data_IF_451026073208
#
_entry.id   IF_451026073208
#
_cell.length_a   1.000
_cell.length_b   1.000
_cell.length_c   1.000
_cell.angle_alpha   90.00
_cell.angle_beta   90.00
_cell.angle_gamma   90.00
#
_symmetry.space_group_name_H-M   'P 1'
#
loop_
_entity.id
_entity.type
_entity.pdbx_description
1 polymer ?
#
# COMPACT_ATOMS: atom_id res chain seq x y z
N UNK A 1 21.97 -7.69 -24.07
CA UNK A 1 21.01 -6.87 -24.10
C UNK A 1 20.26 -6.76 -22.80
N UNK A 2 20.32 -6.32 -21.85
CA UNK A 2 19.57 -5.86 -20.63
C UNK A 2 18.53 -4.54 -20.76
N UNK A 3 16.84 -4.77 -21.10
CA UNK A 3 16.39 -3.78 -21.19
C UNK A 3 16.51 -3.06 -19.98
N UNK A 4 17.11 -1.69 -20.09
CA UNK A 4 17.24 -1.11 -18.23
C UNK A 4 15.61 -0.63 -18.18
N UNK A 5 14.42 -1.56 -17.64
CA UNK A 5 13.30 -0.69 -17.37
C UNK A 5 13.63 0.24 -16.29
N UNK A 6 13.34 1.56 -16.66
CA UNK A 6 13.04 2.47 -15.58
C UNK A 6 11.97 1.90 -14.45
N UNK A 7 12.38 1.58 -12.99
CA UNK A 7 11.43 1.11 -11.89
C UNK A 7 10.15 1.97 -12.44
N UNK A 8 8.88 0.81 -12.59
CA UNK A 8 7.73 1.10 -13.06
C UNK A 8 7.15 2.11 -12.02
N UNK A 9 6.52 3.61 -11.80
CA UNK A 9 5.93 4.11 -10.62
C UNK A 9 4.31 2.91 -10.49
N UNK A 10 3.91 2.68 -9.40
CA UNK A 10 2.74 1.99 -9.01
C UNK A 10 1.73 2.89 -9.55
N UNK A 11 0.47 2.53 -10.29
CA UNK A 11 -0.57 3.42 -10.69
C UNK A 11 -1.52 2.66 -10.08
N UNK A 12 -2.67 3.48 -9.56
CA UNK A 12 -4.00 3.03 -9.32
C UNK A 12 -5.03 2.44 -10.23
N UNK A 13 -5.75 1.74 -9.95
CA UNK A 13 -6.79 0.53 -10.89
C UNK A 13 -6.96 1.57 -11.78
N UNK A 14 -7.34 1.63 -12.90
CA UNK A 14 -8.14 2.37 -13.83
C UNK A 14 -9.56 2.62 -13.71
N UNK A 15 -10.15 1.36 -13.20
CA UNK A 15 -11.53 1.22 -12.48
C UNK A 15 -11.89 1.51 -10.89
N UNK A 16 -10.97 1.28 -10.15
CA UNK A 16 -11.00 1.92 -8.45
C UNK A 16 -9.25 3.01 -8.75
N UNK A 17 -9.98 3.90 -8.42
CA UNK A 17 -8.41 5.09 -8.60
C UNK A 17 -7.76 5.36 -7.39
N UNK A 18 -8.87 4.70 -6.22
CA UNK A 18 -8.61 4.92 -4.41
C UNK A 18 -7.99 3.06 -4.24
N UNK A 19 -7.60 2.25 -5.29
CA UNK A 19 -7.06 1.15 -5.45
C UNK A 19 -5.45 1.38 -5.95
N UNK A 20 -4.45 0.78 -5.17
CA UNK A 20 -2.95 1.23 -5.27
C UNK A 20 -2.38 0.09 -5.11
N UNK A 21 -2.49 -1.09 -6.42
CA UNK A 21 -2.01 -2.06 -6.54
C UNK A 21 -0.19 -1.94 -6.20
N UNK A 22 0.14 -2.98 -5.48
CA UNK A 22 1.64 -3.06 -5.48
C UNK A 22 1.99 -4.77 -5.39
N UNK A 23 3.53 -4.96 -6.31
CA UNK A 23 3.67 -6.57 -6.41
C UNK A 23 5.40 -6.14 -6.32
N UNK A 24 5.64 -7.89 -5.83
CA UNK A 24 6.98 -8.04 -5.93
C UNK A 24 7.82 -7.39 -4.47
N UNK A 25 8.86 -6.94 -4.48
CA UNK A 25 9.30 -6.20 -3.25
C UNK A 25 9.34 -5.07 -2.84
N UNK A 26 8.90 -4.61 -1.86
CA UNK A 26 8.55 -3.33 -0.45
C UNK A 26 10.17 -2.63 -0.04
N UNK A 27 11.46 -2.93 -1.02
CA UNK A 27 12.47 -2.13 -0.54
C UNK A 27 12.79 -1.12 -0.20
N UNK A 28 14.29 -0.45 0.30
CA UNK A 28 14.77 0.79 0.13
C UNK A 28 14.95 1.60 -1.28
N UNK A 29 15.22 0.77 -2.52
CA UNK A 29 14.81 0.96 -3.94
C UNK A 29 13.27 1.39 -4.51
N UNK A 30 12.33 0.57 -4.25
CA UNK A 30 10.31 0.23 -4.54
C UNK A 30 10.49 1.39 -3.80
N UNK A 31 10.52 1.64 -2.47
CA UNK A 31 9.96 2.50 -1.59
C UNK A 31 9.82 3.89 -1.95
N UNK A 32 10.68 4.52 -2.50
CA UNK A 32 10.31 5.93 -2.93
C UNK A 32 9.57 6.22 -4.35
N UNK A 33 9.58 5.37 -5.02
CA UNK A 33 8.36 4.90 -5.63
C UNK A 33 6.41 5.25 -5.53
N UNK A 34 6.73 4.28 -4.26
CA UNK A 34 5.33 3.98 -4.18
C UNK A 34 4.45 5.06 -3.02
N UNK A 35 5.85 5.79 -2.44
CA UNK A 35 5.60 7.20 -1.57
C UNK A 35 4.85 7.75 -2.09
N UNK A 36 5.56 8.38 -3.44
CA UNK A 36 4.69 9.36 -4.32
C UNK A 36 3.83 9.00 -5.18
N UNK A 37 3.29 7.31 -5.45
CA UNK A 37 2.29 7.06 -5.44
C UNK A 37 0.93 7.08 -4.85
N UNK A 38 1.69 6.92 -3.52
CA UNK A 38 0.69 7.41 -2.50
C UNK A 38 0.42 8.64 -2.21
N UNK A 39 1.29 9.65 -2.29
CA UNK A 39 1.30 11.01 -2.25
C UNK A 39 -0.03 11.75 -3.19
N UNK A 40 0.47 11.10 -4.35
CA UNK A 40 -0.45 11.59 -5.62
C UNK A 40 -1.76 11.23 -5.55
N UNK A 41 -1.93 10.14 -4.78
CA UNK A 41 -3.85 9.73 -4.65
C UNK A 41 -3.94 10.67 -3.35
N UNK A 42 -3.25 10.69 -2.11
CA UNK A 42 -3.30 11.21 -1.14
C UNK A 42 -3.94 12.87 -1.53
N UNK A 43 -3.41 13.45 -1.94
CA UNK A 43 -3.41 14.87 -2.64
C UNK A 43 -5.13 15.07 -3.50
N UNK A 44 -5.71 14.17 -3.93
CA UNK A 44 -7.10 14.01 -4.50
C UNK A 44 -7.92 13.58 -3.42
N UNK A 45 -7.18 13.29 -2.05
CA UNK A 45 -8.13 13.35 -1.10
C UNK A 45 -9.36 12.50 -0.95
N UNK A 46 -9.01 10.99 -1.11
CA UNK A 46 -9.90 9.88 -1.34
C UNK A 46 -10.97 9.69 -0.20
N UNK A 47 -11.98 9.75 0.05
CA UNK A 47 -12.55 9.20 1.37
C UNK A 47 -12.03 7.73 1.91
N UNK A 48 -11.40 7.12 1.10
CA UNK A 48 -10.99 5.71 1.37
C UNK A 48 -9.77 5.28 0.36
N UNK A 49 -8.53 4.44 0.75
CA UNK A 49 -7.48 4.46 0.05
C UNK A 49 -7.40 2.87 0.53
N UNK A 50 -6.74 2.20 -0.69
CA UNK A 50 -6.48 0.94 -0.55
C UNK A 50 -5.41 0.85 -0.50
N UNK A 51 -4.31 -0.34 -0.50
CA UNK A 51 -3.20 -0.71 -1.09
C UNK A 51 -3.42 -2.48 -1.13
N UNK A 52 -3.26 -2.61 -2.19
CA UNK A 52 -3.60 -4.47 -2.62
C UNK A 52 -2.26 -4.80 -2.60
N UNK A 53 -1.56 -5.65 -1.59
CA UNK A 53 -0.59 -6.56 -1.34
C UNK A 53 -0.49 -7.74 -2.11
N UNK A 54 -1.82 -7.99 -2.47
CA UNK A 54 -1.95 -9.48 -3.19
C UNK A 54 -0.89 -9.85 -3.92
N UNK A 55 0.11 -9.25 -4.71
CA UNK A 55 1.35 -10.06 -5.09
C UNK A 55 2.54 -9.11 -4.93
N UNK A 56 2.35 -8.75 -3.38
CA UNK A 56 3.71 -8.19 -2.37
C UNK A 56 4.30 -9.38 -1.73
N UNK A 57 5.26 -9.80 -2.21
CA UNK A 57 6.47 -11.27 -1.51
C UNK A 57 7.05 -10.82 -0.39
N UNK A 58 7.50 -9.79 -0.30
CA UNK A 58 8.25 -9.03 0.95
C UNK A 58 8.24 -7.63 0.53
N UNK A 59 8.33 -6.95 2.33
CA UNK A 59 8.18 -5.32 3.05
C UNK A 59 9.88 -5.58 3.74
N UNK A 60 10.63 -4.22 4.10
CA UNK A 60 11.17 -4.03 4.53
C UNK A 60 10.83 -2.77 5.65
N UNK A 61 11.48 -2.21 6.45
CA UNK A 61 11.40 -1.29 7.45
C UNK A 61 10.97 0.05 6.65
N UNK A 62 11.53 0.12 4.98
CA UNK A 62 11.32 1.69 4.70
C UNK A 62 9.84 1.48 3.96
N UNK A 63 9.52 0.42 3.40
CA UNK A 63 7.82 0.20 3.17
C UNK A 63 6.85 0.48 4.07
N UNK A 64 6.98 -0.49 5.59
CA UNK A 64 6.50 0.09 6.40
C UNK A 64 6.22 0.99 6.45
N UNK A 65 7.70 2.05 7.17
CA UNK A 65 7.56 3.50 7.25
C UNK A 65 7.02 4.05 6.34
N UNK A 66 6.99 3.73 4.57
CA UNK A 66 5.97 4.40 3.35
C UNK A 66 4.02 4.03 3.71
N UNK A 67 3.74 2.99 4.69
CA UNK A 67 2.85 2.55 4.75
C UNK A 67 1.98 3.53 5.82
N UNK A 68 3.01 3.50 7.10
CA UNK A 68 2.76 4.85 8.44
C UNK A 68 2.37 5.62 7.77
N UNK A 69 3.25 6.54 7.17
CA UNK A 69 3.41 7.82 6.27
C UNK A 69 1.87 8.32 6.02
N UNK A 70 1.63 7.51 5.28
CA UNK A 70 0.68 7.49 4.07
C UNK A 70 -1.11 7.17 5.06
N UNK A 71 -0.74 6.32 5.97
CA UNK A 71 -2.15 6.71 6.50
C UNK A 71 -2.26 7.72 7.33
N UNK A 72 -1.34 8.25 8.20
CA UNK A 72 -1.28 9.24 8.82
C UNK A 72 -1.60 10.23 8.51
N UNK A 73 -1.37 10.85 6.82
CA UNK A 73 -1.84 11.46 6.14
C UNK A 73 -3.55 11.53 5.44
N UNK A 74 -3.65 10.36 5.58
CA UNK A 74 -5.05 9.96 4.65
C UNK A 74 -5.83 10.27 5.87
N UNK A 75 -5.72 9.78 7.04
CA UNK A 75 -6.36 10.04 8.57
C UNK A 75 -6.64 11.81 9.34
N UNK A 76 -5.44 12.54 8.52
CA UNK A 76 -5.22 13.29 8.89
C UNK A 76 -6.52 14.36 8.18
N UNK A 77 -7.06 14.15 6.89
CA UNK A 77 -8.13 14.66 6.57
C UNK A 77 -9.32 14.22 6.61
N UNK A 78 -9.56 13.32 6.83
CA UNK A 78 -10.67 12.18 7.81
C UNK A 78 -11.27 11.23 6.68
N UNK A 79 -10.07 10.60 5.81
CA UNK A 79 -9.86 9.39 5.23
C UNK A 79 -9.52 8.42 5.98
N UNK A 80 -9.80 7.14 5.27
CA UNK A 80 -9.54 5.75 5.57
C UNK A 80 -8.74 5.02 4.51
N UNK A 81 -7.51 4.50 5.68
CA UNK A 81 -6.22 3.60 4.71
C UNK A 81 -6.76 2.58 5.05
N UNK A 82 -6.49 1.64 4.58
CA UNK A 82 -6.66 -0.11 4.62
C UNK A 82 -5.94 -0.44 3.69
N UNK A 83 -5.11 -1.91 4.06
CA UNK A 83 -4.36 -3.21 3.58
C UNK A 83 -5.38 -4.08 3.17
N UNK A 84 -4.97 -4.61 2.24
CA UNK A 84 -5.82 -5.83 1.21
C UNK A 84 -4.97 -6.67 0.95
N UNK A 85 -5.02 -7.94 0.82
CA UNK A 85 -4.31 -8.90 0.56
C UNK A 85 -2.65 -9.34 0.81
N UNK A 86 -2.67 -8.96 2.42
CA UNK A 86 -1.50 -9.59 2.55
C UNK A 86 -1.21 -11.26 2.57
N UNK A 87 -0.01 -11.28 1.52
CA UNK A 87 0.38 -12.43 1.61
C UNK A 87 0.80 -12.99 3.25
N UNK A 88 1.49 -14.32 3.27
CA UNK A 88 1.98 -15.02 4.31
C UNK A 88 3.54 -14.45 5.12
N UNK A 89 4.07 -14.16 4.26
CA UNK A 89 5.58 -13.48 4.58
C UNK A 89 5.65 -12.07 4.98
N UNK A 90 4.52 -11.30 4.26
CA UNK A 90 4.25 -9.83 4.60
C UNK A 90 3.39 -9.56 5.63
N UNK A 91 2.25 -10.81 5.85
CA UNK A 91 1.46 -10.82 7.03
C UNK A 91 2.25 -10.97 8.91
N UNK A 92 3.31 -12.18 8.36
CA UNK A 92 4.12 -11.92 9.84
C UNK A 92 5.47 -11.39 10.10
N UNK A 93 5.61 -10.50 8.96
CA UNK A 93 6.43 -8.92 9.55
C UNK A 93 5.49 -8.02 10.21
N UNK A 94 4.05 -8.17 9.68
CA UNK A 94 3.17 -7.11 10.11
C UNK A 94 3.13 -7.78 11.49
N UNK A 95 2.70 -8.70 11.48
CA UNK A 95 2.48 -9.16 13.22
C UNK A 95 3.58 -9.33 14.29
N UNK A 96 5.24 -9.57 13.70
CA UNK A 96 5.86 -9.07 14.66
C UNK A 96 6.34 -7.94 14.98
N UNK A 97 6.06 -7.06 14.32
CA UNK A 97 6.17 -5.18 14.09
C UNK A 97 5.07 -4.77 14.76
N UNK A 98 4.05 -5.39 15.12
CA UNK A 98 2.36 -5.31 15.86
C UNK A 98 1.61 -4.63 15.11
N UNK A 99 1.95 -4.23 13.54
CA UNK A 99 1.55 -3.69 12.42
C UNK A 99 -0.11 -3.61 12.62
N UNK A 100 -0.13 -5.15 12.60
CA UNK A 100 -1.84 -6.07 12.70
C UNK A 100 -2.80 -5.26 13.44
N UNK A 101 -2.32 -4.34 14.32
CA UNK A 101 -2.80 -3.54 15.64
C UNK A 101 -3.06 -2.05 14.70
N UNK A 102 -2.41 -1.69 14.07
CA UNK A 102 -2.17 -0.23 13.67
C UNK A 102 -2.98 -0.35 12.42
N UNK A 103 -2.93 -0.96 11.63
CA UNK A 103 -4.16 -0.97 10.39
C UNK A 103 -4.80 -1.48 10.16
N UNK A 104 -5.86 -1.31 9.28
CA UNK A 104 -7.34 -1.50 8.75
C UNK A 104 -6.75 -3.04 7.95
N UNK A 105 -6.80 -4.11 7.89
CA UNK A 105 -6.07 -5.46 7.44
C UNK A 105 -7.61 -6.16 7.14
N UNK A 106 -7.42 -5.83 5.51
CA UNK A 106 -9.00 -7.31 4.86
C UNK A 106 -8.09 -8.51 3.89
N UNK A 107 -8.46 -9.30 3.75
CA UNK A 107 -8.43 -10.47 2.91
C UNK A 107 -7.95 -9.96 1.42
N UNK A 108 -8.86 -8.76 1.10
CA UNK A 108 -8.56 -8.64 -0.56
C UNK A 108 -9.50 -7.39 0.00
N UNK A 109 -9.32 -6.82 -1.74
CA UNK A 109 -9.67 -5.30 -2.08
C UNK A 109 -11.13 -5.26 -1.82
N UNK A 110 -12.01 -6.27 -2.29
CA UNK A 110 -13.81 -6.09 -2.29
C UNK A 110 -13.86 -5.81 -0.97
N UNK A 111 -13.09 -6.70 -0.02
CA UNK A 111 -13.70 -6.66 1.30
C UNK A 111 -12.97 -5.28 2.03
N UNK A 112 -12.32 -4.66 1.27
CA UNK A 112 -11.75 -3.45 1.96
C UNK A 112 -12.64 -2.57 1.26
N UNK A 113 -12.72 -2.33 -0.05
CA UNK A 113 -14.13 -1.48 -0.40
C UNK A 113 -15.42 -1.73 0.38
N UNK A 114 -15.68 -3.05 0.93
CA UNK A 114 -16.89 -2.71 1.64
C UNK A 114 -17.29 -2.33 3.07
N UNK A 115 -15.91 -2.38 3.86
CA UNK A 115 -15.94 -1.60 4.73
C UNK A 115 -15.94 0.23 5.30
N UNK A 116 -16.54 0.81 4.05
CA UNK A 116 -15.67 1.83 4.11
C UNK A 116 -17.64 3.01 4.35
#
# INVERSE_FOLDING_TARGET
MKKSASPAFPMPRKDRPNVLPLEGELDLHVSPTVVASLNMMIEKKPKQLIVDLSDVTYIDSAGLAAFIQGMQKVEAYGGKFALAGLQETVRSIFEISRLDQVFQIFSDVDAALAAA
#
